data_IF_183712803528
#
_entry.id   IF_183712803528
#
_cell.length_a   1.000
_cell.length_b   1.000
_cell.length_c   1.000
_cell.angle_alpha   90.00
_cell.angle_beta   90.00
_cell.angle_gamma   90.00
#
_symmetry.space_group_name_H-M   'P 1'
#
loop_
_entity.id
_entity.type
_entity.pdbx_description
1 polymer ?
#
# COMPACT_ATOMS: atom_id res chain seq x y z
N UNK A 1 -4.11 -44.73 -20.50
CA UNK A 1 -4.17 -44.24 -22.01
C UNK A 1 -4.30 -42.91 -22.42
N UNK A 2 -3.40 -41.99 -23.27
CA UNK A 2 -2.18 -42.43 -22.81
C UNK A 2 -1.17 -41.25 -23.24
N UNK A 3 0.38 -41.03 -22.37
CA UNK A 3 1.26 -40.27 -23.37
C UNK A 3 1.15 -38.81 -23.10
N UNK A 4 1.71 -38.20 -22.14
CA UNK A 4 2.27 -36.92 -21.98
C UNK A 4 3.03 -37.04 -20.77
N UNK A 5 4.00 -38.26 -20.31
CA UNK A 5 4.80 -38.02 -19.12
C UNK A 5 6.50 -38.34 -19.94
N UNK A 6 7.00 -37.27 -20.46
CA UNK A 6 8.28 -37.30 -20.40
C UNK A 6 9.10 -36.30 -21.33
N UNK A 7 8.68 -35.00 -20.89
CA UNK A 7 9.56 -33.90 -21.31
C UNK A 7 10.13 -32.63 -20.45
N UNK A 8 10.28 -33.22 -19.63
CA UNK A 8 11.40 -32.56 -18.55
C UNK A 8 12.45 -32.35 -18.96
N UNK A 9 13.06 -31.66 -19.59
CA UNK A 9 14.38 -31.41 -20.15
C UNK A 9 14.63 -29.69 -20.06
N UNK A 10 14.93 -29.20 -18.88
CA UNK A 10 15.83 -27.80 -19.00
C UNK A 10 15.21 -26.66 -19.50
N UNK A 11 13.69 -26.53 -19.45
CA UNK A 11 13.41 -24.77 -19.53
C UNK A 11 13.39 -24.22 -18.33
N UNK A 12 14.79 -23.65 -18.34
CA UNK A 12 15.33 -22.29 -17.12
C UNK A 12 14.05 -21.43 -17.37
N UNK A 13 13.59 -21.58 -16.17
CA UNK A 13 12.47 -20.80 -15.32
C UNK A 13 12.50 -19.51 -15.85
N UNK A 14 11.68 -19.12 -16.76
CA UNK A 14 11.29 -18.25 -17.15
C UNK A 14 10.57 -17.20 -16.59
N UNK A 15 10.85 -16.37 -15.92
CA UNK A 15 10.21 -15.47 -15.65
C UNK A 15 8.75 -14.67 -16.38
N UNK A 16 7.81 -14.72 -15.96
CA UNK A 16 7.23 -13.86 -16.44
C UNK A 16 6.50 -12.25 -16.78
N UNK A 17 6.91 -12.08 -17.77
CA UNK A 17 6.68 -10.43 -17.68
C UNK A 17 5.14 -10.15 -17.39
N UNK A 18 4.49 -9.40 -16.62
CA UNK A 18 3.41 -8.64 -16.71
C UNK A 18 2.77 -7.94 -18.33
N UNK A 19 1.69 -8.76 -18.88
CA UNK A 19 1.65 -8.37 -20.36
C UNK A 19 0.21 -7.46 -20.00
N UNK A 20 0.07 -6.22 -20.42
CA UNK A 20 -1.19 -5.18 -19.95
C UNK A 20 -1.95 -5.57 -21.06
N UNK A 21 -3.37 -5.60 -20.81
CA UNK A 21 -4.02 -5.57 -21.62
C UNK A 21 -5.56 -4.37 -21.28
N UNK A 22 -6.42 -4.48 -22.23
CA UNK A 22 -6.87 -3.68 -22.01
C UNK A 22 -8.36 -4.75 -21.51
N UNK A 23 -9.05 -4.22 -20.51
CA UNK A 23 -9.58 -4.77 -19.18
C UNK A 23 -10.50 -4.30 -18.45
N UNK A 24 -11.84 -5.08 -18.05
CA UNK A 24 -12.37 -3.94 -16.80
C UNK A 24 -11.89 -4.75 -15.19
N UNK A 25 -12.29 -3.75 -14.17
CA UNK A 25 -11.90 -4.34 -13.12
C UNK A 25 -12.84 -5.30 -12.43
N UNK A 26 -12.42 -6.23 -11.94
CA UNK A 26 -12.92 -7.74 -11.47
C UNK A 26 -14.63 -7.16 -10.76
N UNK A 27 -14.25 -6.16 -9.59
CA UNK A 27 -15.58 -6.20 -9.08
C UNK A 27 -16.50 -5.29 -10.15
N UNK A 28 -15.97 -4.09 -11.15
CA UNK A 28 -17.36 -4.00 -11.80
C UNK A 28 -18.05 -4.84 -12.64
N UNK A 29 -17.05 -6.09 -13.32
CA UNK A 29 -17.50 -6.92 -13.76
C UNK A 29 -18.64 -7.69 -13.31
N UNK A 30 -18.24 -8.08 -11.97
CA UNK A 30 -19.19 -8.58 -11.32
C UNK A 30 -20.64 -8.11 -10.92
N UNK A 31 -20.28 -6.39 -10.53
CA UNK A 31 -21.50 -5.82 -10.41
C UNK A 31 -22.73 -5.40 -11.58
N UNK A 32 -21.94 -6.38 -12.84
CA UNK A 32 -23.00 -6.91 -13.74
C UNK A 32 -24.04 -7.71 -13.59
N UNK A 33 -23.87 -8.63 -12.97
CA UNK A 33 -24.53 -9.67 -12.38
C UNK A 33 -25.64 -9.76 -11.06
N UNK A 34 -26.79 -9.78 -11.47
CA UNK A 34 -27.80 -9.21 -10.72
C UNK A 34 -27.59 -9.39 -9.08
N UNK A 35 -27.28 -10.46 -8.72
CA UNK A 35 -27.10 -11.21 -7.58
C UNK A 35 -26.19 -10.16 -6.65
N UNK A 36 -25.10 -9.78 -7.10
CA UNK A 36 -24.13 -9.54 -6.79
C UNK A 36 -23.64 -7.80 -6.83
N UNK A 37 -24.85 -7.31 -7.87
CA UNK A 37 -25.53 -5.74 -7.47
C UNK A 37 -26.59 -5.92 -6.48
N UNK A 38 -27.37 -6.67 -6.24
CA UNK A 38 -28.31 -6.41 -5.19
C UNK A 38 -27.16 -6.63 -3.54
N UNK A 39 -25.98 -7.29 -3.64
CA UNK A 39 -25.36 -7.43 -2.61
C UNK A 39 -24.62 -5.56 -2.51
N UNK A 40 -23.97 -5.25 -3.21
CA UNK A 40 -23.82 -3.76 -3.68
C UNK A 40 -24.94 -3.00 -2.87
N UNK A 41 -26.25 -2.83 -3.33
CA UNK A 41 -27.29 -2.10 -3.31
C UNK A 41 -27.56 -2.66 -1.89
N UNK A 42 -27.73 -3.79 -1.14
CA UNK A 42 -28.16 -3.58 0.17
C UNK A 42 -27.13 -3.39 1.36
N UNK A 43 -25.84 -3.25 0.35
CA UNK A 43 -24.41 -2.51 1.24
C UNK A 43 -24.94 -0.97 1.39
N UNK A 44 -25.36 -0.45 -0.04
CA UNK A 44 -25.38 0.84 0.41
C UNK A 44 -26.35 1.38 0.87
N UNK A 45 -27.63 0.61 0.92
CA UNK A 45 -29.00 0.86 1.98
C UNK A 45 -28.80 0.81 2.97
N UNK A 46 -27.83 -0.07 4.29
CA UNK A 46 -27.43 -0.53 5.17
C UNK A 46 -26.65 1.08 5.59
N UNK A 47 -25.95 1.41 4.82
CA UNK A 47 -25.25 2.40 5.01
C UNK A 47 -25.28 3.83 5.06
N UNK A 48 -26.35 3.53 4.14
CA UNK A 48 -27.75 4.94 3.99
C UNK A 48 -27.99 5.31 5.50
N UNK A 49 -28.90 3.86 5.71
CA UNK A 49 -29.82 4.15 6.48
C UNK A 49 -28.87 3.91 8.39
N UNK A 50 -27.56 3.59 8.39
CA UNK A 50 -26.89 3.69 9.71
C UNK A 50 -26.41 5.28 9.56
N UNK A 51 -26.12 5.83 8.62
CA UNK A 51 -26.06 7.18 8.75
C UNK A 51 -27.39 8.48 9.28
N UNK A 52 -28.35 7.86 8.44
CA UNK A 52 -29.49 8.57 9.20
C UNK A 52 -29.64 8.52 10.71
N UNK A 53 -29.78 6.71 10.76
CA UNK A 53 -30.02 6.65 12.47
C UNK A 53 -28.68 7.22 13.30
N UNK A 54 -27.74 7.71 13.41
CA UNK A 54 -27.24 8.48 13.70
C UNK A 54 -27.09 9.64 13.47
N UNK A 55 -27.72 10.25 12.58
CA UNK A 55 -27.89 11.54 12.02
C UNK A 55 -28.89 12.06 13.39
N UNK A 56 -30.39 11.11 13.31
CA UNK A 56 -31.71 11.52 14.29
C UNK A 56 -30.76 11.21 16.39
N UNK A 57 -29.87 10.17 16.42
CA UNK A 57 -29.68 10.12 17.29
C UNK A 57 -28.70 11.11 17.78
N UNK A 58 -27.99 11.42 17.30
CA UNK A 58 -27.13 13.19 17.57
C UNK A 58 -27.64 14.22 17.84
N UNK A 59 -28.79 14.57 16.71
CA UNK A 59 -29.96 15.73 17.02
C UNK A 59 -31.08 15.39 18.16
N UNK A 60 -31.41 14.33 18.65
CA UNK A 60 -32.50 13.94 19.89
C UNK A 60 -31.30 14.22 20.84
N UNK A 61 -29.91 13.39 21.01
CA UNK A 61 -29.80 13.71 22.67
C UNK A 61 -28.76 15.36 22.26
N UNK A 62 -27.95 15.92 21.70
CA UNK A 62 -26.83 16.71 21.46
C UNK A 62 -28.00 18.42 20.90
N UNK A 63 -28.75 17.62 19.94
CA UNK A 63 -29.56 19.03 19.27
C UNK A 63 -28.68 19.31 18.09
N UNK A 64 -27.65 18.76 17.32
CA UNK A 64 -26.82 19.08 16.12
C UNK A 64 -26.54 17.72 15.95
N UNK A 65 -26.14 17.30 14.60
CA UNK A 65 -26.06 16.62 13.74
C UNK A 65 -24.37 16.73 13.19
N UNK A 66 -23.90 15.63 14.16
CA UNK A 66 -22.20 15.63 13.61
C UNK A 66 -21.86 14.30 12.86
N UNK A 67 -22.07 13.47 12.45
CA UNK A 67 -21.75 12.50 11.63
C UNK A 67 -20.84 12.00 11.14
N UNK A 68 -19.64 11.73 11.93
CA UNK A 68 -18.37 11.54 11.74
C UNK A 68 -17.87 12.81 10.83
N UNK A 69 -18.12 13.98 10.74
CA UNK A 69 -17.73 15.47 10.25
C UNK A 69 -16.74 15.76 11.10
N UNK A 70 -16.50 15.13 12.14
CA UNK A 70 -15.48 15.92 13.28
C UNK A 70 -14.61 15.13 12.73
N UNK A 71 -14.45 13.86 12.85
CA UNK A 71 -13.07 12.56 12.92
C UNK A 71 -12.52 13.31 11.45
N UNK A 72 -13.45 13.65 10.37
CA UNK A 72 -13.11 13.80 8.90
C UNK A 72 -12.50 15.35 9.56
N UNK A 73 -12.68 16.09 10.03
CA UNK A 73 -12.15 17.61 9.97
C UNK A 73 -10.78 17.42 10.90
N UNK A 74 -10.88 16.56 11.74
CA UNK A 74 -9.19 16.79 12.74
C UNK A 74 -8.49 15.43 11.54
N UNK A 75 -9.08 15.04 10.99
CA UNK A 75 -8.20 14.10 10.49
C UNK A 75 -7.67 14.86 8.63
N UNK A 76 -8.17 15.90 8.56
CA UNK A 76 -7.69 16.64 7.78
C UNK A 76 -7.59 18.37 7.90
N UNK A 77 -7.10 18.49 9.26
CA UNK A 77 -7.47 19.73 9.45
C UNK A 77 -6.09 20.60 8.47
N UNK A 78 -4.93 19.67 8.52
CA UNK A 78 -3.22 20.42 7.67
C UNK A 78 -2.87 20.06 6.82
N UNK A 79 -4.47 19.88 5.92
CA UNK A 79 -4.28 19.27 4.73
C UNK A 79 -3.78 20.41 3.68
N UNK A 80 -3.72 21.36 4.04
CA UNK A 80 -3.06 22.41 2.60
C UNK A 80 -1.71 22.09 3.16
N UNK A 81 -1.19 21.88 4.00
CA UNK A 81 0.47 22.02 4.04
C UNK A 81 0.88 20.50 4.03
N UNK A 82 0.15 19.45 4.31
CA UNK A 82 0.09 17.71 3.37
C UNK A 82 0.47 18.08 2.42
N UNK A 83 -0.56 18.93 1.22
CA UNK A 83 -1.05 19.50 -0.28
C UNK A 83 0.65 19.63 -0.85
N UNK A 84 1.52 20.67 0.10
CA UNK A 84 2.70 21.45 -0.43
C UNK A 84 3.94 20.65 -0.13
N UNK A 85 3.75 19.48 0.92
CA UNK A 85 4.70 18.37 0.99
C UNK A 85 4.69 17.61 -0.17
N UNK A 86 3.55 17.11 -0.50
CA UNK A 86 3.17 16.11 -1.54
C UNK A 86 3.66 16.98 -2.99
N UNK A 87 3.20 17.96 -2.95
CA UNK A 87 3.79 18.36 -3.87
C UNK A 87 5.38 18.84 -4.73
N UNK A 88 5.85 18.91 -3.35
CA UNK A 88 7.27 19.07 -2.50
C UNK A 88 8.05 17.49 -3.55
N UNK A 89 7.65 16.31 -2.85
CA UNK A 89 8.22 15.15 -3.05
C UNK A 89 7.65 14.81 -4.68
N UNK A 90 6.69 15.49 -5.29
CA UNK A 90 6.07 15.38 -6.66
C UNK A 90 7.24 15.25 -7.71
N UNK A 91 7.74 16.75 -6.79
CA UNK A 91 8.36 17.96 -7.99
C UNK A 91 9.90 17.24 -7.58
N UNK A 92 10.43 16.59 -6.72
CA UNK A 92 11.57 16.28 -6.32
C UNK A 92 11.57 14.51 -7.17
N UNK A 93 10.58 13.79 -7.29
CA UNK A 93 10.43 12.71 -8.08
C UNK A 93 10.93 13.24 -9.40
N UNK A 94 9.81 13.73 -9.83
CA UNK A 94 10.36 14.54 -11.85
C UNK A 94 11.47 15.33 -12.03
N UNK A 95 12.49 15.58 -10.58
CA UNK A 95 13.87 15.90 -10.86
C UNK A 95 14.83 14.31 -11.49
N UNK A 96 13.57 13.07 -10.83
CA UNK A 96 14.70 12.05 -11.47
C UNK A 96 14.76 11.42 -12.93
N UNK A 97 13.73 12.15 -13.50
CA UNK A 97 13.94 12.13 -14.89
C UNK A 97 14.99 12.55 -15.53
N UNK A 98 15.04 14.03 -15.04
CA UNK A 98 16.14 15.16 -15.84
C UNK A 98 17.39 14.15 -15.20
N UNK A 99 17.67 13.53 -14.24
CA UNK A 99 18.82 13.40 -13.92
C UNK A 99 19.80 11.90 -14.79
N UNK A 100 18.35 11.29 -14.84
CA UNK A 100 18.41 9.90 -15.57
C UNK A 100 18.58 10.15 -17.22
N UNK A 101 18.29 11.31 -17.71
CA UNK A 101 18.06 11.84 -18.97
C UNK A 101 19.58 12.22 -19.49
N UNK A 102 20.41 12.73 -18.63
CA UNK A 102 21.97 13.69 -18.38
C UNK A 102 22.45 12.47 -17.81
N UNK A 103 22.30 11.60 -17.46
CA UNK A 103 23.11 10.41 -16.97
C UNK A 103 23.17 9.30 -18.07
N UNK A 104 21.60 9.25 -19.02
CA UNK A 104 22.21 8.12 -20.04
C UNK A 104 22.74 8.90 -21.49
N UNK A 105 22.38 10.23 -21.60
CA UNK A 105 23.08 11.22 -23.01
C UNK A 105 24.40 11.41 -22.47
N UNK A 106 24.79 11.86 -21.64
CA UNK A 106 26.23 11.71 -20.71
C UNK A 106 27.54 10.40 -21.26
N UNK A 107 26.78 9.35 -20.23
CA UNK A 107 27.17 7.77 -20.86
C UNK A 107 27.63 7.50 -22.49
N UNK A 108 26.68 8.19 -23.07
CA UNK A 108 27.18 7.75 -24.88
C UNK A 108 27.96 8.33 -24.75
N UNK A 109 28.18 9.52 -24.66
CA UNK A 109 29.48 10.24 -25.03
C UNK A 109 30.72 10.12 -24.83
N UNK A 110 30.30 9.50 -22.99
CA UNK A 110 31.78 9.29 -21.89
C UNK A 110 31.94 7.51 -22.72
N UNK A 111 31.59 6.98 -23.46
CA UNK A 111 31.65 5.33 -23.51
C UNK A 111 32.93 4.60 -23.93
N UNK A 112 33.97 5.44 -24.33
CA UNK A 112 35.24 5.09 -24.84
C UNK A 112 36.21 6.02 -23.78
N UNK A 113 35.41 6.30 -22.69
CA UNK A 113 36.42 7.31 -21.49
C UNK A 113 36.83 6.60 -19.94
N UNK A 114 37.73 6.06 -19.48
CA UNK A 114 37.55 5.56 -18.29
C UNK A 114 37.07 6.39 -17.55
N UNK A 115 36.23 7.31 -17.36
CA UNK A 115 35.23 8.17 -16.83
C UNK A 115 34.39 7.56 -16.73
N UNK A 116 33.74 6.89 -17.57
CA UNK A 116 32.61 6.23 -17.42
C UNK A 116 32.36 5.25 -16.39
N UNK A 117 32.71 4.87 -15.72
CA UNK A 117 32.45 4.04 -14.39
C UNK A 117 32.19 4.75 -13.24
N UNK A 118 32.87 6.14 -13.09
CA UNK A 118 33.03 7.23 -11.98
C UNK A 118 31.71 7.59 -12.28
N UNK A 119 31.61 8.12 -13.40
CA UNK A 119 29.89 8.65 -13.64
C UNK A 119 28.36 7.73 -13.74
N UNK A 120 28.61 6.27 -14.38
CA UNK A 120 27.95 5.46 -13.80
C UNK A 120 27.86 5.46 -11.84
N UNK A 121 28.72 4.93 -11.28
CA UNK A 121 28.79 4.58 -9.54
C UNK A 121 28.22 6.41 -9.59
N UNK A 122 28.56 7.57 -10.08
CA UNK A 122 28.26 8.96 -9.72
C UNK A 122 26.11 8.92 -9.52
N UNK A 123 25.99 8.34 -10.62
CA UNK A 123 24.18 8.16 -10.66
C UNK A 123 23.73 7.81 -10.05
N UNK A 124 24.42 6.20 -9.22
CA UNK A 124 23.75 5.04 -8.44
C UNK A 124 23.93 5.82 -7.26
N UNK A 125 24.63 6.55 -6.51
CA UNK A 125 24.79 7.29 -5.45
C UNK A 125 23.75 8.37 -5.48
N UNK A 126 23.59 9.07 -6.23
CA UNK A 126 22.26 9.92 -6.59
C UNK A 126 21.27 9.55 -6.26
N UNK A 127 20.72 8.17 -6.88
CA UNK A 127 19.72 7.42 -6.52
C UNK A 127 19.32 7.26 -5.47
N UNK A 128 20.62 6.83 -4.30
CA UNK A 128 20.38 6.15 -3.08
C UNK A 128 20.45 7.32 -2.32
N UNK A 129 21.04 8.68 -3.02
CA UNK A 129 20.78 9.63 -1.58
C UNK A 129 19.00 10.62 -2.09
N UNK A 130 18.83 9.90 -3.04
CA UNK A 130 17.82 9.90 -3.62
C UNK A 130 16.70 9.26 -2.74
N UNK A 131 16.59 8.44 -2.66
CA UNK A 131 15.53 7.41 -1.42
C UNK A 131 15.54 7.80 -0.14
N UNK A 132 16.94 7.78 0.15
CA UNK A 132 16.92 8.39 1.63
C UNK A 132 16.56 9.46 1.83
N UNK A 133 16.77 10.54 1.14
CA UNK A 133 15.86 11.66 1.22
C UNK A 133 14.52 11.83 0.67
N UNK A 134 14.14 11.20 0.23
CA UNK A 134 12.59 10.63 0.07
C UNK A 134 11.99 10.10 1.39
N UNK A 135 12.99 9.23 1.77
CA UNK A 135 12.31 8.57 3.23
C UNK A 135 12.14 9.21 4.36
N UNK A 136 13.52 10.08 4.42
CA UNK A 136 14.05 10.95 5.43
C UNK A 136 13.03 12.07 6.39
N UNK A 137 13.20 12.84 4.77
CA UNK A 137 12.97 14.47 5.09
C UNK A 137 11.23 14.23 5.06
N UNK A 138 10.40 13.86 4.37
CA UNK A 138 9.00 14.38 3.87
C UNK A 138 8.25 13.41 5.61
N UNK A 139 9.22 12.35 6.04
CA UNK A 139 8.66 11.80 7.62
C UNK A 139 9.43 12.65 8.49
N UNK A 140 10.06 13.13 8.56
CA UNK A 140 10.48 14.11 9.34
C UNK A 140 9.75 15.37 9.73
N UNK A 141 9.80 16.23 8.73
CA UNK A 141 8.58 17.49 8.61
C UNK A 141 6.83 16.67 8.80
N UNK A 142 6.22 15.42 8.82
CA UNK A 142 5.34 14.89 9.88
C UNK A 142 5.82 14.83 10.67
N UNK A 143 6.36 14.48 11.15
CA UNK A 143 6.50 13.89 13.04
C UNK A 143 6.87 15.60 13.31
N UNK A 144 7.56 16.21 12.94
CA UNK A 144 7.90 17.70 13.52
C UNK A 144 6.50 18.97 13.48
N UNK A 145 5.97 18.50 12.48
CA UNK A 145 4.77 19.30 12.52
C UNK A 145 3.27 18.91 12.86
N UNK A 146 3.39 17.69 13.44
CA UNK A 146 2.44 16.67 14.44
C UNK A 146 0.81 16.60 13.48
N UNK A 147 1.42 15.97 12.16
CA UNK A 147 -0.01 16.04 12.07
C UNK A 147 -1.12 15.13 12.19
N UNK A 148 -2.21 14.34 11.42
CA UNK A 148 -2.90 13.77 12.29
C UNK A 148 -2.78 12.39 11.98
N UNK A 149 -3.21 11.23 12.36
CA UNK A 149 -3.04 9.94 11.62
C UNK A 149 -3.66 9.99 10.34
N UNK A 150 -4.42 10.19 9.83
CA UNK A 150 -4.92 10.06 8.68
C UNK A 150 -3.85 11.01 7.47
N UNK A 151 -3.72 11.74 7.71
CA UNK A 151 -3.05 12.57 6.64
C UNK A 151 -1.63 12.29 7.10
N UNK A 152 -1.18 11.77 7.95
CA UNK A 152 0.68 11.13 7.85
C UNK A 152 0.09 10.01 7.69
N UNK A 153 -0.77 9.09 7.96
CA UNK A 153 -0.78 7.91 6.75
C UNK A 153 -0.79 8.06 5.28
N UNK A 154 -1.57 8.86 4.37
CA UNK A 154 -1.58 9.04 3.39
C UNK A 154 -0.29 9.88 2.85
N UNK A 155 0.14 10.31 3.10
CA UNK A 155 1.52 11.42 2.69
C UNK A 155 2.66 10.12 2.81
N UNK A 156 2.99 9.51 4.23
CA UNK A 156 3.81 8.10 4.02
C UNK A 156 3.51 7.10 2.83
N UNK A 157 2.25 6.64 2.53
CA UNK A 157 1.90 6.16 1.36
C UNK A 157 2.21 6.33 0.28
N UNK A 158 1.56 7.67 0.04
CA UNK A 158 2.80 8.58 -1.01
C UNK A 158 4.34 8.53 -1.51
N UNK A 159 4.59 8.71 -0.46
CA UNK A 159 6.40 8.88 -0.41
C UNK A 159 7.03 7.60 -0.59
N UNK A 160 6.22 5.90 -0.03
CA UNK A 160 6.79 4.95 -0.55
C UNK A 160 6.34 4.66 -2.34
N UNK A 161 4.92 5.63 -2.68
CA UNK A 161 4.68 5.13 -4.01
C UNK A 161 5.38 5.58 -5.00
N UNK A 162 6.08 7.01 -4.59
CA UNK A 162 7.27 7.67 -5.06
C UNK A 162 8.75 7.10 -5.56
N UNK A 163 8.97 6.39 -4.62
CA UNK A 163 9.93 5.25 -4.00
C UNK A 163 10.32 3.95 -5.09
N UNK A 164 8.93 3.37 -5.36
CA UNK A 164 8.37 2.20 -5.77
C UNK A 164 8.46 2.86 -7.54
N UNK A 165 7.80 4.02 -7.58
CA UNK A 165 7.82 3.84 -9.45
C UNK A 165 9.08 5.30 -9.81
N UNK A 166 9.87 5.50 -8.96
CA UNK A 166 11.32 5.93 -9.11
C UNK A 166 12.01 4.48 -9.26
N UNK A 167 12.02 3.74 -8.65
CA UNK A 167 12.95 2.30 -8.57
C UNK A 167 12.78 1.66 -9.81
N UNK A 168 11.52 1.74 -10.11
CA UNK A 168 10.64 0.70 -11.78
C UNK A 168 11.40 1.21 -12.63
N UNK A 169 11.18 2.52 -13.03
CA UNK A 169 11.72 3.40 -14.32
C UNK A 169 12.76 3.20 -14.21
N UNK A 170 13.96 3.85 -13.56
CA UNK A 170 15.00 3.63 -13.86
C UNK A 170 15.79 1.84 -13.70
N UNK A 171 15.18 1.03 -12.87
CA UNK A 171 15.36 -0.12 -13.40
C UNK A 171 14.87 -1.00 -14.31
N UNK A 172 13.86 -0.36 -15.54
CA UNK A 172 13.30 -0.71 -16.21
C UNK A 172 14.02 -0.02 -17.74
N UNK A 173 14.94 1.43 -17.49
CA UNK A 173 15.29 2.30 -18.54
C UNK A 173 16.72 1.70 -18.62
N UNK A 174 17.33 1.74 -17.54
CA UNK A 174 18.57 1.55 -17.30
C UNK A 174 19.19 0.76 -18.22
N UNK A 175 18.94 -0.86 -18.43
CA UNK A 175 19.34 -1.98 -19.13
C UNK A 175 19.12 -1.60 -20.63
N UNK A 176 18.13 -1.03 -20.91
CA UNK A 176 18.12 -0.49 -22.70
C UNK A 176 18.87 0.92 -22.93
N UNK A 177 19.66 1.69 -22.33
CA UNK A 177 20.16 2.59 -22.42
C UNK A 177 21.93 1.97 -22.43
N UNK A 178 22.00 0.56 -21.62
CA UNK A 178 23.09 0.11 -21.60
C UNK A 178 23.11 -0.82 -22.93
N UNK A 179 22.52 -1.28 -23.30
CA UNK A 179 22.73 -2.44 -24.41
C UNK A 179 22.38 -1.38 -25.56
N UNK A 180 21.81 -0.34 -25.63
CA UNK A 180 21.73 0.69 -26.79
C UNK A 180 23.15 1.11 -26.61
N UNK A 181 23.81 1.66 -25.90
CA UNK A 181 24.94 2.42 -25.68
C UNK A 181 26.17 1.09 -26.18
N UNK A 182 26.27 -0.15 -26.43
CA UNK A 182 26.79 -1.49 -26.59
C UNK A 182 26.77 -1.49 -28.12
N UNK A 183 25.32 -1.25 -28.52
CA UNK A 183 25.32 -1.73 -30.19
C UNK A 183 25.47 -0.54 -30.97
N UNK A 184 25.10 0.58 -30.31
CA UNK A 184 25.00 1.69 -31.39
C UNK A 184 26.25 3.17 -31.03
N UNK A 185 27.96 2.80 -31.28
CA UNK A 185 28.44 3.83 -31.18
C UNK A 185 28.24 5.10 -31.35
N UNK A 186 28.19 5.84 -30.67
CA UNK A 186 28.09 7.42 -30.93
C UNK A 186 26.53 7.80 -32.09
N UNK A 187 25.61 6.91 -32.12
CA UNK A 187 23.80 7.13 -32.36
C UNK A 187 23.71 8.34 -31.52
N UNK A 188 22.32 8.71 -31.55
CA UNK A 188 21.71 9.51 -30.76
C UNK A 188 21.00 9.46 -29.23
N UNK A 189 21.76 9.09 -28.38
CA UNK A 189 20.63 8.68 -27.32
C UNK A 189 19.46 8.80 -26.90
N UNK A 190 18.96 9.85 -27.51
CA UNK A 190 17.08 9.87 -26.95
C UNK A 190 16.37 9.27 -27.40
N UNK A 191 17.51 8.20 -28.48
CA UNK A 191 16.36 7.32 -29.07
C UNK A 191 16.47 6.01 -27.68
N UNK A 192 16.65 5.80 -26.87
CA UNK A 192 17.05 5.21 -26.06
C UNK A 192 16.39 5.26 -24.79
N UNK A 193 16.50 6.57 -24.60
CA UNK A 193 15.31 7.20 -23.17
C UNK A 193 14.32 7.71 -23.44
N UNK A 194 12.90 7.30 -22.56
CA UNK A 194 11.75 7.56 -22.96
C UNK A 194 11.45 8.96 -22.81
N UNK A 195 10.32 9.73 -23.27
CA UNK A 195 10.17 11.13 -22.86
C UNK A 195 9.75 11.44 -21.78
N UNK A 196 9.90 12.53 -21.68
CA UNK A 196 9.58 13.10 -20.32
C UNK A 196 7.63 13.02 -19.68
N UNK A 197 7.60 13.02 -20.99
CA UNK A 197 5.53 13.27 -20.90
C UNK A 197 5.14 11.67 -20.55
N UNK A 198 6.18 10.15 -21.22
CA UNK A 198 5.76 9.09 -20.96
C UNK A 198 6.17 8.68 -19.26
N UNK A 199 7.09 9.29 -19.07
CA UNK A 199 7.22 9.21 -17.10
C UNK A 199 6.29 9.82 -16.23
N UNK A 200 5.99 11.39 -16.86
CA UNK A 200 4.85 12.39 -16.26
C UNK A 200 3.94 11.35 -16.03
N UNK A 201 3.05 10.64 -17.11
CA UNK A 201 2.27 10.09 -17.29
C UNK A 201 1.99 8.60 -16.51
N UNK A 202 3.17 7.89 -16.65
CA UNK A 202 3.11 6.72 -15.33
C UNK A 202 3.52 7.19 -14.03
N UNK A 203 3.50 8.64 -13.75
CA UNK A 203 3.94 8.69 -12.42
C UNK A 203 2.08 8.95 -11.80
N UNK A 204 0.90 8.77 -12.57
CA UNK A 204 -0.21 9.28 -11.92
C UNK A 204 -1.11 8.25 -12.56
N UNK A 205 -0.41 6.82 -13.43
CA UNK A 205 -0.85 5.89 -13.58
C UNK A 205 -1.04 4.97 -12.53
N UNK A 206 -2.39 4.32 -12.70
CA UNK A 206 -2.65 3.39 -11.28
C UNK A 206 -1.97 1.66 -11.50
N UNK A 207 -0.49 1.70 -11.66
CA UNK A 207 0.40 0.68 -11.74
C UNK A 207 1.82 1.32 -11.22
N UNK A 208 2.62 0.58 -10.76
CA UNK A 208 4.11 0.31 -10.37
C UNK A 208 5.10 -0.20 -11.13
N UNK A 209 4.63 -0.81 -11.98
CA UNK A 209 5.64 -1.44 -13.27
C UNK A 209 5.40 0.10 -14.72
N UNK A 210 6.47 0.36 -14.98
CA UNK A 210 6.91 1.65 -15.88
C UNK A 210 6.57 0.47 -17.33
N UNK A 211 6.32 1.03 -18.02
CA UNK A 211 6.21 0.72 -19.77
C UNK A 211 5.93 2.01 -20.54
N UNK A 212 6.77 2.20 -21.63
CA UNK A 212 6.81 2.91 -22.65
C UNK A 212 5.72 3.35 -22.74
N UNK A 213 4.73 2.34 -23.61
CA UNK A 213 3.00 2.41 -23.57
C UNK A 213 2.67 1.60 -23.22
N UNK A 214 1.18 1.75 -22.88
CA UNK A 214 0.18 1.56 -22.15
C UNK A 214 -1.72 1.06 -22.74
N UNK A 215 -1.86 0.01 -22.84
CA UNK A 215 -3.48 -0.16 -23.29
C UNK A 215 -4.17 1.10 -22.77
N UNK A 216 -4.43 1.75 -24.11
CA UNK A 216 -5.34 2.69 -23.28
C UNK A 216 -7.51 2.41 -23.72
N UNK A 217 -7.59 3.13 -22.96
CA UNK A 217 -9.31 3.06 -23.22
C UNK A 217 -9.99 4.19 -24.21
N UNK A 218 -11.20 3.75 -24.85
CA UNK A 218 -10.73 4.60 -26.52
C UNK A 218 -11.45 5.82 -25.77
N UNK A 219 -12.48 6.15 -24.79
CA UNK A 219 -12.93 7.43 -24.29
C UNK A 219 -12.84 7.57 -22.80
N UNK A 220 -13.15 8.86 -22.54
CA UNK A 220 -12.97 9.18 -20.84
C UNK A 220 -14.35 9.42 -20.63
N UNK A 221 -15.20 8.50 -19.75
CA UNK A 221 -16.45 8.40 -18.88
C UNK A 221 -16.17 9.47 -17.56
N UNK A 222 -16.67 10.75 -17.79
CA UNK A 222 -16.74 11.27 -16.87
C UNK A 222 -17.97 11.10 -15.79
N UNK A 223 -19.01 10.96 -16.25
CA UNK A 223 -19.70 10.31 -15.12
C UNK A 223 -19.25 9.25 -14.35
N UNK A 224 -18.92 8.39 -14.67
CA UNK A 224 -18.04 7.35 -14.27
C UNK A 224 -16.63 7.52 -13.09
N UNK A 225 -15.79 8.56 -13.50
CA UNK A 225 -15.25 9.16 -12.67
C UNK A 225 -15.71 9.72 -11.75
N UNK A 226 -16.55 10.23 -11.77
CA UNK A 226 -17.43 11.02 -10.82
C UNK A 226 -17.72 10.38 -9.54
N UNK A 227 -18.90 9.65 -10.07
CA UNK A 227 -19.31 8.09 -9.40
C UNK A 227 -18.54 7.85 -8.67
N UNK A 228 -17.40 7.21 -8.90
CA UNK A 228 -15.99 6.57 -8.30
C UNK A 228 -15.62 7.09 -7.14
N UNK A 229 -15.44 8.47 -7.42
CA UNK A 229 -14.77 9.86 -6.25
C UNK A 229 -16.00 9.91 -5.59
N UNK A 230 -17.43 9.58 -5.75
CA UNK A 230 -18.27 9.91 -4.77
C UNK A 230 -18.37 8.61 -3.92
N UNK A 231 -18.04 7.51 -4.31
CA UNK A 231 -17.56 6.20 -3.31
C UNK A 231 -17.17 6.84 -2.50
N UNK A 232 -15.41 6.99 -3.21
CA UNK A 232 -14.16 6.69 -2.06
C UNK A 232 -14.84 8.40 -1.19
N UNK A 233 -15.50 9.05 -1.35
CA UNK A 233 -15.59 10.05 -0.07
C UNK A 233 -17.08 9.56 0.47
N UNK A 234 -17.83 8.92 0.27
CA UNK A 234 -19.33 7.98 1.05
C UNK A 234 -18.23 6.73 1.77
N UNK A 235 -17.48 5.93 1.44
CA UNK A 235 -16.16 5.39 2.25
C UNK A 235 -15.64 5.96 3.47
N UNK A 236 -15.25 7.46 3.35
CA UNK A 236 -14.48 8.11 4.16
C UNK A 236 -15.73 8.20 5.19
N UNK A 237 -16.34 8.93 4.81
CA UNK A 237 -17.46 9.07 5.94
C UNK A 237 -18.11 8.22 6.74
N UNK A 238 -18.20 6.87 6.37
CA UNK A 238 -18.74 5.71 7.01
C UNK A 238 -17.41 5.41 7.71
N UNK A 239 -16.07 5.16 7.44
CA UNK A 239 -14.76 4.46 7.95
C UNK A 239 -14.95 5.73 9.39
N UNK A 240 -15.26 7.47 9.15
CA UNK A 240 -15.07 8.28 10.12
C UNK A 240 -16.09 7.91 11.02
N UNK A 241 -17.57 7.53 10.92
CA UNK A 241 -18.49 7.05 11.62
C UNK A 241 -18.21 5.58 12.46
N UNK A 242 -17.38 4.70 11.46
CA UNK A 242 -17.80 3.73 12.36
C UNK A 242 -16.65 3.37 13.48
N UNK A 243 -15.58 4.19 13.25
CA UNK A 243 -14.68 4.97 14.52
C UNK A 243 -15.21 5.67 15.22
N UNK A 244 -15.86 6.62 15.46
CA UNK A 244 -16.28 7.34 16.20
C UNK A 244 -17.23 6.54 17.16
N UNK A 245 -18.03 5.74 16.40
CA UNK A 245 -19.17 4.57 17.28
C UNK A 245 -18.89 4.13 17.86
N UNK A 246 -18.26 2.97 17.43
CA UNK A 246 -17.85 2.15 17.86
C UNK A 246 -16.41 1.17 17.86
N UNK A 247 -15.20 2.03 17.55
CA UNK A 247 -14.04 1.88 18.01
C UNK A 247 -13.44 2.53 18.82
N UNK A 248 -13.65 4.09 18.97
CA UNK A 248 -13.12 4.73 19.90
C UNK A 248 -13.63 4.76 21.27
N UNK A 249 -15.14 4.73 21.76
CA UNK A 249 -15.66 4.18 22.72
C UNK A 249 -14.90 3.01 23.59
N UNK A 250 -14.52 1.74 22.86
CA UNK A 250 -14.43 0.85 23.17
C UNK A 250 -12.58 1.19 24.01
N UNK A 251 -11.74 2.29 23.28
CA UNK A 251 -10.06 2.50 23.47
C UNK A 251 -9.87 3.53 23.80
N UNK A 252 -10.72 4.55 23.92
CA UNK A 252 -10.51 6.18 24.38
C UNK A 252 -10.34 5.67 25.81
N UNK A 253 -10.65 5.52 27.35
CA UNK A 253 -10.43 5.50 28.52
C UNK A 253 -9.03 4.50 28.91
N UNK A 254 -8.37 3.81 28.17
CA UNK A 254 -7.40 2.87 28.06
C UNK A 254 -6.09 3.61 28.40
N UNK A 255 -5.65 3.15 29.41
CA UNK A 255 -4.70 3.94 30.35
C UNK A 255 -5.45 5.25 31.45
N UNK A 256 -6.42 5.50 31.07
CA UNK A 256 -6.84 6.15 32.52
C UNK A 256 -7.40 5.54 33.30
N UNK A 257 -7.36 3.89 33.54
CA UNK A 257 -7.78 3.46 34.88
C UNK A 257 -6.82 2.02 34.73
N UNK A 258 -6.40 1.25 35.57
CA UNK A 258 -5.82 -0.08 35.59
C UNK A 258 -6.94 -0.80 34.47
N UNK A 259 -6.28 -1.94 33.16
CA UNK A 259 -7.35 -2.75 32.77
C UNK A 259 -6.44 -4.14 32.89
N UNK A 260 -7.36 -4.89 33.21
CA UNK A 260 -7.16 -6.24 33.53
C UNK A 260 -7.05 -7.02 32.11
N UNK A 261 -5.86 -8.17 32.25
CA UNK A 261 -6.34 -9.00 30.70
C UNK A 261 -7.71 -9.12 30.08
N UNK A 262 -8.42 -9.57 31.14
CA UNK A 262 -9.87 -9.87 30.68
C UNK A 262 -10.18 -8.67 29.87
N UNK A 263 -10.37 -7.72 30.40
CA UNK A 263 -10.78 -6.08 29.57
C UNK A 263 -9.36 -6.05 28.36
N UNK A 264 -8.69 -6.06 28.32
CA UNK A 264 -7.98 -6.32 26.84
C UNK A 264 -8.60 -7.10 25.63
N UNK A 265 -8.73 -8.46 26.63
CA UNK A 265 -9.49 -9.62 25.31
C UNK A 265 -11.06 -8.90 25.04
N UNK A 266 -11.62 -8.06 25.80
CA UNK A 266 -13.03 -7.43 25.58
C UNK A 266 -13.15 -6.88 24.47
N UNK A 267 -11.84 -5.70 24.39
CA UNK A 267 -11.68 -4.82 23.90
C UNK A 267 -11.24 -5.37 22.37
N UNK A 268 -10.56 -6.50 22.57
CA UNK A 268 -10.31 -7.31 21.13
C UNK A 268 -11.08 -7.69 20.16
N UNK A 269 -11.75 -8.20 21.28
CA UNK A 269 -13.15 -8.68 20.42
C UNK A 269 -14.26 -7.63 19.86
N UNK A 270 -14.27 -6.77 20.64
CA UNK A 270 -15.14 -5.25 20.59
C UNK A 270 -14.63 -4.66 18.99
N UNK A 271 -12.93 -4.59 18.94
CA UNK A 271 -13.10 -4.03 17.37
C UNK A 271 -12.82 -4.96 16.47
N UNK A 272 -12.38 -6.42 16.27
CA UNK A 272 -12.14 -7.10 15.63
C UNK A 272 -12.93 -7.47 14.71
N UNK A 273 -14.58 -6.86 14.55
CA UNK A 273 -15.78 -6.92 13.71
C UNK A 273 -15.51 -5.60 13.21
N UNK A 274 -15.40 -4.69 13.80
CA UNK A 274 -15.20 -3.50 12.92
C UNK A 274 -13.74 -3.11 11.79
N UNK A 275 -12.89 -3.73 12.40
CA UNK A 275 -11.43 -3.83 11.86
C UNK A 275 -11.70 -4.56 10.67
N UNK A 276 -11.82 -5.62 10.07
CA UNK A 276 -12.37 -6.32 9.61
C UNK A 276 -13.40 -5.71 8.50
N UNK A 277 -14.13 -4.92 8.90
CA UNK A 277 -15.16 -4.18 7.84
C UNK A 277 -14.30 -2.99 7.39
N UNK A 278 -13.42 -2.18 8.44
CA UNK A 278 -12.55 -1.45 7.89
C UNK A 278 -11.41 -1.45 6.89
N UNK A 279 -11.17 -3.07 6.97
CA UNK A 279 -10.09 -3.64 5.77
C UNK A 279 -10.74 -3.79 4.78
N UNK A 280 -12.15 -4.51 4.36
CA UNK A 280 -12.34 -4.30 3.25
C UNK A 280 -13.14 -2.78 2.63
N UNK A 281 -13.77 -1.97 3.57
CA UNK A 281 -14.04 -0.93 2.74
C UNK A 281 -13.11 0.10 2.34
N UNK A 282 -11.47 -0.16 2.86
CA UNK A 282 -10.06 0.34 2.84
C UNK A 282 -10.01 -0.48 1.42
N UNK A 283 -9.79 -1.70 1.39
CA UNK A 283 -9.83 -2.15 -0.24
C UNK A 283 -10.39 -2.03 -1.13
N UNK A 284 -12.09 -1.51 -1.30
CA UNK A 284 -12.95 -0.97 -1.92
C UNK A 284 -12.46 -0.15 -2.45
N UNK A 285 -12.17 1.09 -1.50
CA UNK A 285 -12.09 2.38 -1.63
C UNK A 285 -10.72 2.53 -2.83
N UNK A 286 -9.30 1.61 -1.86
CA UNK A 286 -8.33 2.35 -2.26
C UNK A 286 -8.37 1.26 -4.21
N UNK A 287 -8.55 0.13 -4.09
CA UNK A 287 -7.88 -1.02 -5.10
C UNK A 287 -9.06 -0.81 -6.09
N UNK A 288 -10.07 -0.63 -5.39
CA UNK A 288 -11.08 -0.55 -6.85
C UNK A 288 -11.32 1.00 -6.91
N UNK A 289 -12.05 1.71 -6.13
CA UNK A 289 -13.43 2.58 -6.72
C UNK A 289 -11.84 4.16 -7.03
N UNK A 290 -10.75 3.91 -6.03
CA UNK A 290 -9.74 5.28 -6.27
C UNK A 290 -8.56 4.82 -7.86
N UNK A 291 -8.57 3.55 -7.78
CA UNK A 291 -7.83 2.97 -9.00
C UNK A 291 -8.35 3.33 -10.21
N UNK A 292 -9.95 3.19 -10.14
CA UNK A 292 -10.49 3.00 -11.39
C UNK A 292 -11.13 4.26 -11.83
N UNK A 293 -11.32 5.88 -10.78
CA UNK A 293 -11.49 6.45 -11.03
C UNK A 293 -10.12 7.11 -11.82
N UNK A 294 -9.01 7.02 -11.00
CA UNK A 294 -7.51 7.65 -11.55
C UNK A 294 -7.18 7.17 -13.30
N UNK A 295 -7.58 5.81 -13.06
CA UNK A 295 -7.56 5.30 -14.07
C UNK A 295 -8.80 5.58 -15.66
N UNK A 296 -9.75 5.97 -15.52
CA UNK A 296 -10.11 6.49 -16.51
C UNK A 296 -10.19 7.63 -16.94
N UNK A 297 -9.54 8.61 -15.42
CA UNK A 297 -9.12 9.36 -16.32
C UNK A 297 -8.35 10.12 -16.56
N UNK A 298 -7.27 9.11 -16.48
CA UNK A 298 -5.72 9.01 -17.31
C UNK A 298 -6.15 8.25 -18.64
N UNK A 299 -7.07 7.56 -18.81
CA UNK A 299 -8.01 6.29 -19.95
C UNK A 299 -6.47 5.13 -19.38
N UNK A 300 -6.36 4.53 -18.60
CA UNK A 300 -5.45 3.46 -18.50
C UNK A 300 -6.49 2.63 -18.40
N UNK A 301 -5.59 1.80 -19.64
CA UNK A 301 -7.13 0.47 -19.69
C UNK A 301 -6.73 -0.77 -19.47
N UNK A 302 -6.03 -1.21 -18.62
CA UNK A 302 -5.76 -2.28 -17.45
C UNK A 302 -5.84 -1.63 -16.44
N UNK A 303 -7.05 -2.65 -15.96
CA UNK A 303 -7.76 -2.34 -14.60
C UNK A 303 -8.03 -3.60 -13.48
N UNK A 304 -6.90 -4.40 -14.21
CA UNK A 304 -6.68 -5.59 -12.88
C UNK A 304 -5.60 -5.27 -11.58
N UNK A 305 -6.10 -4.12 -11.07
CA UNK A 305 -5.52 -4.20 -9.76
C UNK A 305 -5.62 -5.21 -8.95
N UNK A 306 -6.78 -6.26 -8.85
CA UNK A 306 -6.83 -7.28 -7.70
C UNK A 306 -7.44 -8.14 -8.97
N UNK A 307 -7.34 -9.22 -8.14
CA UNK A 307 -8.03 -10.49 -8.77
C UNK A 307 -9.32 -11.19 -7.37
N UNK A 308 -9.76 -12.35 -7.72
CA UNK A 308 -10.77 -12.81 -7.16
C UNK A 308 -10.27 -13.57 -5.72
N UNK A 309 -9.42 -12.50 -4.41
CA UNK A 309 -8.64 -12.60 -3.64
C UNK A 309 -9.62 -13.27 -2.41
N UNK A 310 -10.81 -12.84 -2.37
CA UNK A 310 -11.87 -13.80 -1.59
C UNK A 310 -12.03 -15.29 -1.64
N UNK A 311 -11.92 -15.50 -2.68
CA UNK A 311 -12.09 -17.28 -2.87
C UNK A 311 -10.73 -18.04 -2.73
N UNK A 312 -9.58 -16.93 -1.82
CA UNK A 312 -8.53 -17.96 -2.22
C UNK A 312 -8.33 -19.07 -1.19
N UNK A 313 -8.04 -20.30 -1.39
CA UNK A 313 -8.21 -20.96 -0.49
C UNK A 313 -6.56 -21.18 0.07
N UNK A 314 -5.70 -20.65 0.10
CA UNK A 314 -4.61 -20.45 0.66
C UNK A 314 -3.66 -19.02 0.42
N UNK A 315 -2.57 -19.06 1.50
CA UNK A 315 -2.02 -17.61 1.89
C UNK A 315 -1.06 -17.51 0.32
N UNK A 316 -0.63 -18.08 -0.23
CA UNK A 316 0.15 -18.13 -1.42
C UNK A 316 -0.54 -17.67 -2.42
N UNK A 317 -2.07 -18.13 -2.53
CA UNK A 317 -2.74 -17.50 -3.68
C UNK A 317 -3.80 -16.16 -3.19
N UNK A 318 -3.70 -15.32 -1.97
CA UNK A 318 -4.60 -14.71 -1.72
C UNK A 318 -2.97 -13.07 -1.60
N UNK A 319 -1.87 -13.94 -1.39
CA UNK A 319 -1.31 -12.98 -1.78
C UNK A 319 -0.78 -11.76 -3.33
N UNK A 320 -1.03 -13.11 -4.10
CA UNK A 320 -0.87 -13.06 -5.31
C UNK A 320 -1.74 -12.10 -5.77
N UNK A 321 -3.66 -12.29 -5.72
CA UNK A 321 -4.62 -11.28 -5.84
C UNK A 321 -5.15 -10.30 -5.43
N UNK A 322 -4.89 -9.73 -3.83
CA UNK A 322 -5.17 -9.20 -2.76
C UNK A 322 -4.68 -7.67 -3.85
N UNK A 323 -3.11 -7.45 -3.98
CA UNK A 323 -3.00 -5.99 -4.46
C UNK A 323 -2.23 -6.40 -5.73
N UNK A 324 -2.69 -6.12 -6.63
CA UNK A 324 -2.02 -7.18 -8.20
C UNK A 324 -0.78 -5.98 -8.42
N UNK A 325 -1.11 -4.64 -7.91
CA UNK A 325 -0.06 -3.70 -8.44
C UNK A 325 0.70 -4.09 -7.71
N UNK A 326 1.18 -3.86 -6.05
CA UNK A 326 2.34 -3.88 -5.29
C UNK A 326 2.72 -5.90 -5.85
N UNK A 327 2.32 -6.52 -5.67
CA UNK A 327 2.42 -7.60 -5.97
C UNK A 327 3.66 -7.84 -7.22
N UNK A 328 2.67 -7.29 -8.45
CA UNK A 328 3.74 -7.11 -9.82
C UNK A 328 5.04 -6.39 -9.53
N UNK A 329 5.41 -5.44 -8.63
CA UNK A 329 6.63 -4.42 -8.32
C UNK A 329 7.16 -5.48 -7.90
N UNK A 330 6.71 -6.37 -6.32
CA UNK A 330 7.35 -6.63 -5.41
C UNK A 330 7.92 -7.98 -6.53
N UNK A 331 7.17 -9.14 -7.28
CA UNK A 331 8.30 -9.82 -8.18
C UNK A 331 8.55 -9.47 -9.12
N UNK A 332 8.61 -8.51 -9.83
CA UNK A 332 9.36 -7.88 -11.26
C UNK A 332 10.77 -7.57 -10.74
N UNK A 333 10.47 -7.04 -9.67
CA UNK A 333 12.05 -5.96 -8.88
C UNK A 333 12.65 -6.66 -7.50
N UNK A 334 11.83 -7.09 -7.22
CA UNK A 334 12.58 -7.47 -5.72
C UNK A 334 12.97 -9.19 -5.66
N UNK A 335 11.88 -9.73 -6.09
CA UNK A 335 11.70 -11.73 -6.25
C UNK A 335 12.74 -12.09 -7.35
N UNK A 336 12.43 -11.60 -8.55
CA UNK A 336 13.24 -12.32 -9.92
C UNK A 336 14.75 -11.58 -9.40
N UNK A 337 14.89 -10.21 -9.21
CA UNK A 337 16.13 -10.08 -9.63
C UNK A 337 16.87 -10.60 -7.57
N UNK A 338 16.34 -10.55 -7.12
CA UNK A 338 17.17 -11.71 -5.62
C UNK A 338 17.61 -12.86 -6.02
N UNK A 339 16.46 -13.37 -6.95
CA UNK A 339 16.37 -14.98 -7.63
C UNK A 339 17.68 -15.04 -8.06
N UNK A 340 17.53 -14.16 -9.11
CA UNK A 340 18.31 -14.31 -10.41
C UNK A 340 20.30 -13.85 -10.30
N UNK A 341 20.05 -12.55 -9.05
CA UNK A 341 20.97 -11.73 -9.04
C UNK A 341 21.97 -12.32 -7.65
N UNK A 342 21.22 -12.44 -6.64
CA UNK A 342 21.75 -12.43 -5.18
C UNK A 342 21.49 -13.64 -4.54
N UNK A 343 20.44 -14.41 -4.22
CA UNK A 343 20.24 -15.48 -3.60
C UNK A 343 20.74 -16.97 -4.73
N UNK A 344 20.03 -16.82 -5.71
CA UNK A 344 19.99 -18.23 -6.38
C UNK A 344 19.01 -19.46 -5.61
N UNK A 345 17.91 -18.95 -4.99
CA UNK A 345 17.21 -19.50 -4.01
C UNK A 345 16.36 -19.03 -3.81
N UNK A 346 14.63 -19.73 -4.74
CA UNK A 346 13.43 -19.47 -4.71
C UNK A 346 13.22 -18.94 -2.99
N UNK A 347 13.13 -19.64 -2.12
CA UNK A 347 12.81 -19.37 -0.48
C UNK A 347 13.18 -18.99 -0.11
N UNK A 348 14.45 -18.54 -0.54
CA UNK A 348 15.29 -16.84 0.35
C UNK A 348 15.03 -16.24 -0.28
N UNK A 349 14.55 -16.22 -1.34
CA UNK A 349 14.32 -14.43 -2.27
C UNK A 349 12.50 -14.18 -1.51
N UNK A 350 11.86 -15.70 -1.21
CA UNK A 350 10.38 -15.12 -0.99
C UNK A 350 10.56 -14.38 0.19
N UNK A 351 11.36 -15.09 1.09
CA UNK A 351 11.29 -14.20 2.73
C UNK A 351 11.66 -12.95 2.43
N UNK A 352 12.86 -12.59 1.44
CA UNK A 352 13.37 -11.48 1.34
C UNK A 352 12.29 -10.68 0.83
N UNK A 353 11.22 -10.70 -0.25
CA UNK A 353 10.14 -9.94 -0.79
C UNK A 353 9.47 -10.20 0.80
N UNK A 354 8.61 -10.81 1.51
CA UNK A 354 8.29 -10.62 2.70
C UNK A 354 8.58 -9.66 3.69
N UNK A 355 10.09 -9.99 3.98
CA UNK A 355 10.67 -8.82 4.88
C UNK A 355 10.47 -7.22 4.30
N UNK A 356 11.08 -7.24 3.13
CA UNK A 356 10.93 -5.85 2.69
C UNK A 356 9.81 -5.63 2.59
N UNK A 357 8.62 -5.80 2.58
CA UNK A 357 7.56 -5.54 2.38
C UNK A 357 7.42 -5.39 3.57
N UNK A 358 7.03 -6.28 4.81
CA UNK A 358 6.95 -5.67 6.24
C UNK A 358 7.89 -4.86 6.71
N UNK A 359 9.10 -4.44 6.33
CA UNK A 359 9.73 -3.91 6.98
C UNK A 359 8.68 -1.94 6.78
N UNK A 360 8.43 -1.70 5.42
CA UNK A 360 7.93 -1.05 4.48
C UNK A 360 6.50 -0.38 5.21
N UNK A 361 5.56 -1.42 5.48
CA UNK A 361 4.15 -1.58 6.37
C UNK A 361 4.63 -0.78 7.28
N UNK A 362 5.52 -1.63 8.37
CA UNK A 362 5.95 -1.01 9.70
C UNK A 362 6.73 0.53 9.95
N UNK A 363 7.39 0.51 8.61
CA UNK A 363 7.73 2.12 8.24
C UNK A 363 6.65 3.03 8.16
N UNK A 364 5.12 2.79 7.71
CA UNK A 364 4.15 3.56 7.17
C UNK A 364 3.70 4.05 8.35
N UNK A 365 3.13 2.46 9.41
CA UNK A 365 2.69 2.51 10.80
C UNK A 365 3.04 3.17 11.62
N UNK A 366 4.52 3.06 11.69
CA UNK A 366 5.29 3.27 13.03
C UNK A 366 5.51 5.02 13.01
N UNK A 367 5.29 5.56 11.85
CA UNK A 367 5.88 7.33 11.72
C UNK A 367 4.49 7.64 11.48
N UNK A 368 3.40 7.04 11.18
CA UNK A 368 2.11 7.29 11.35
C UNK A 368 1.67 7.54 12.63
N UNK A 369 2.12 7.06 13.71
CA UNK A 369 1.62 6.83 15.04
C UNK A 369 2.18 7.46 16.12
N UNK A 370 3.54 7.23 15.11
CA UNK A 370 4.91 7.99 16.25
C UNK A 370 5.47 7.46 17.10
N UNK A 371 5.17 5.59 16.89
CA UNK A 371 6.31 4.87 17.89
C UNK A 371 6.44 3.25 17.09
N UNK A 372 7.60 2.56 17.34
CA UNK A 372 7.86 1.58 16.63
C UNK A 372 6.98 0.55 17.78
N UNK A 373 5.79 -0.30 17.16
CA UNK A 373 5.37 -1.44 17.71
C UNK A 373 5.36 -2.54 16.67
N UNK A 374 6.22 -3.65 16.63
CA UNK A 374 6.08 -4.06 15.53
C UNK A 374 4.87 -5.33 14.93
N UNK A 375 3.92 -4.82 15.66
CA UNK A 375 3.10 -6.23 15.40
C UNK A 375 2.71 -6.72 14.11
N UNK A 376 2.52 -5.67 12.91
CA UNK A 376 2.03 -5.76 11.66
C UNK A 376 3.77 -6.39 11.17
N UNK A 377 4.47 -6.25 11.35
CA UNK A 377 5.78 -6.93 11.17
C UNK A 377 5.74 -8.53 11.35
N UNK A 378 5.44 -8.98 12.79
CA UNK A 378 5.13 -9.87 13.21
C UNK A 378 3.90 -10.35 12.85
N UNK A 379 2.94 -10.20 12.62
CA UNK A 379 1.44 -10.97 11.93
C UNK A 379 1.60 -11.49 10.56
N UNK A 380 2.10 -9.99 9.94
CA UNK A 380 1.95 -10.34 8.13
C UNK A 380 3.46 -10.63 7.94
N UNK A 381 4.73 -10.62 8.22
CA UNK A 381 5.81 -10.61 7.49
C UNK A 381 6.57 -12.16 8.44
N UNK A 382 6.06 -12.30 9.55
CA UNK A 382 6.38 -13.67 10.12
C UNK A 382 5.49 -14.63 10.02
N UNK A 383 4.31 -14.27 10.98
CA UNK A 383 3.50 -15.52 11.11
C UNK A 383 2.75 -16.19 9.60
N UNK A 384 2.30 -15.04 9.05
CA UNK A 384 1.67 -15.56 7.12
C UNK A 384 2.89 -15.52 6.52
N UNK A 385 3.92 -15.26 6.30
CA UNK A 385 5.09 -16.25 5.46
C UNK A 385 5.31 -17.61 6.20
N UNK A 386 4.99 -17.65 7.41
CA UNK A 386 5.19 -19.28 7.62
C UNK A 386 4.29 -20.12 6.97
N UNK A 387 3.09 -19.29 6.79
CA UNK A 387 1.60 -19.88 6.55
C UNK A 387 2.02 -20.07 5.08
N UNK A 388 2.79 -19.20 4.11
CA UNK A 388 2.62 -19.28 2.87
C UNK A 388 3.47 -20.58 2.14
N UNK A 389 4.44 -20.79 3.50
CA UNK A 389 5.00 -22.05 2.55
C UNK A 389 4.20 -23.71 3.41
N UNK A 390 3.45 -23.18 3.98
CA UNK A 390 2.05 -24.45 4.23
C UNK A 390 1.70 -24.91 3.18
N UNK A 391 1.90 -26.14 2.57
CA UNK A 391 1.08 -26.56 1.69
C UNK A 391 -0.48 -27.02 1.19
N UNK A 392 -0.90 -26.01 0.21
CA UNK A 392 -2.08 -25.57 0.20
C UNK A 392 -3.10 -27.80 -0.03
N UNK A 393 -2.22 -28.60 0.09
CA UNK A 393 -2.93 -29.93 0.18
C UNK A 393 -3.90 -29.67 1.75
N UNK A 394 -3.16 -29.26 2.80
CA UNK A 394 -3.72 -29.43 4.19
C UNK A 394 -4.66 -28.50 4.20
N UNK A 395 -4.97 -27.80 3.43
CA UNK A 395 -6.40 -26.71 3.65
C UNK A 395 -7.61 -27.24 2.92
N UNK A 396 -7.13 -28.33 2.13
CA UNK A 396 -8.64 -28.76 1.35
C UNK A 396 -9.56 -28.31 1.08
N UNK A 397 -10.68 -28.34 1.61
CA UNK A 397 -12.05 -27.81 0.98
C UNK A 397 -12.25 -26.44 2.02
N UNK A 398 -11.63 -26.37 3.51
CA UNK A 398 -11.63 -25.79 4.69
C UNK A 398 -10.71 -24.32 4.28
N UNK A 399 -9.94 -24.54 3.23
CA UNK A 399 -8.66 -23.65 3.08
C UNK A 399 -9.47 -22.10 3.05
N UNK A 400 -10.23 -21.53 2.08
CA UNK A 400 -10.81 -20.43 2.61
C UNK A 400 -11.81 -20.13 3.41
N UNK A 401 -11.96 -20.97 4.51
CA UNK A 401 -12.78 -20.71 5.71
C UNK A 401 -11.79 -20.35 6.49
N UNK A 402 -10.71 -20.71 6.65
CA UNK A 402 -9.44 -21.05 7.71
C UNK A 402 -8.80 -19.50 7.33
N UNK A 403 -8.72 -19.14 5.63
CA UNK A 403 -7.95 -17.81 5.42
C UNK A 403 -8.65 -17.02 6.33
N UNK A 404 -10.00 -16.93 5.90
CA UNK A 404 -10.89 -16.01 6.10
C UNK A 404 -11.07 -15.50 7.89
N UNK A 405 -11.03 -16.89 8.67
CA UNK A 405 -11.09 -16.77 10.09
C UNK A 405 -9.36 -16.14 10.63
N UNK A 406 -8.35 -16.22 9.98
CA UNK A 406 -7.36 -15.58 10.05
C UNK A 406 -6.84 -14.32 9.71
N UNK A 407 -7.54 -14.46 8.29
CA UNK A 407 -7.57 -12.81 8.25
C UNK A 407 -8.42 -11.60 9.13
N UNK A 408 -9.78 -12.12 9.43
CA UNK A 408 -10.15 -11.44 10.68
C UNK A 408 -9.26 -11.56 11.94
N UNK A 409 -9.03 -12.74 12.33
CA UNK A 409 -7.68 -12.37 13.42
C UNK A 409 -6.91 -11.67 13.63
N UNK A 410 -6.08 -11.80 12.95
CA UNK A 410 -4.65 -11.28 12.34
C UNK A 410 -5.01 -9.39 12.06
N UNK A 411 -6.14 -9.19 11.63
CA UNK A 411 -6.58 -7.31 11.22
C UNK A 411 -7.04 -7.34 12.74
N UNK A 412 -7.61 -7.81 13.40
CA UNK A 412 -8.13 -7.87 14.64
C UNK A 412 -6.74 -7.76 15.34
N UNK A 413 -6.22 -8.03 15.51
CA UNK A 413 -4.74 -8.13 16.40
C UNK A 413 -3.88 -7.12 15.92
N UNK A 414 -4.07 -6.48 14.70
CA UNK A 414 -3.25 -5.41 14.28
C UNK A 414 -3.80 -3.92 14.69
N UNK A 415 -5.11 -4.11 14.63
CA UNK A 415 -6.02 -2.91 15.35
C UNK A 415 -5.92 -2.51 16.27
N UNK A 416 -6.64 -3.77 17.28
CA UNK A 416 -6.39 -3.19 18.59
C UNK A 416 -4.97 -2.95 19.51
N UNK A 417 -3.91 -3.63 19.18
CA UNK A 417 -2.57 -3.72 20.00
C UNK A 417 -2.01 -2.23 19.19
N UNK A 418 -2.21 -1.41 18.26
CA UNK A 418 -1.87 -0.16 17.49
C UNK A 418 -2.45 0.72 18.22
N UNK A 419 -3.96 0.73 18.63
CA UNK A 419 -4.74 1.37 19.08
C UNK A 419 -4.97 1.74 20.65
N UNK A 420 -4.92 0.62 21.14
CA UNK A 420 -4.32 0.18 22.88
C UNK A 420 -2.83 1.16 22.84
N UNK A 421 -1.95 0.84 22.43
CA UNK A 421 -0.49 1.34 22.38
C UNK A 421 -0.73 3.30 22.23
N UNK A 422 -1.58 3.75 21.10
CA UNK A 422 -1.91 5.05 20.66
C UNK A 422 -2.68 5.88 21.91
N UNK A 423 -3.70 4.99 22.46
CA UNK A 423 -4.36 5.53 23.79
C UNK A 423 -3.55 5.64 25.12
N UNK A 424 -2.25 4.43 24.88
CA UNK A 424 -1.83 4.42 26.24
C UNK A 424 -0.75 5.48 26.32
N UNK A 425 -0.02 5.71 24.80
CA UNK A 425 0.51 6.84 24.82
C UNK A 425 -0.15 8.72 25.02
N UNK A 426 -1.25 8.26 24.61
CA UNK A 426 -1.97 9.64 25.02
C UNK A 426 -2.26 10.05 26.27
N UNK A 427 -2.74 8.87 27.15
CA UNK A 427 -3.44 8.93 28.58
C UNK A 427 -2.37 8.62 29.42
N UNK A 428 -1.11 8.15 29.23
CA UNK A 428 -0.56 7.94 30.57
C UNK A 428 0.74 7.85 30.29
N UNK A 429 1.38 8.86 31.66
CA UNK A 429 2.84 9.67 31.74
C UNK A 429 3.72 8.83 31.38
N UNK A 430 5.07 9.87 30.36
CA UNK A 430 5.71 9.32 29.81
C UNK A 430 6.85 9.00 31.33
N UNK A 431 7.25 7.83 31.20
CA UNK A 431 8.30 7.45 32.38
C UNK A 431 9.92 7.53 31.74
N UNK A 432 9.94 7.30 30.50
CA UNK A 432 10.96 6.94 29.66
C UNK A 432 11.74 8.67 29.22
N UNK A 433 12.89 8.85 29.54
CA UNK A 433 13.48 10.51 29.50
C UNK A 433 13.88 10.32 27.66
N UNK A 434 14.37 9.12 27.30
CA UNK A 434 15.05 9.14 26.14
C UNK A 434 14.31 9.53 24.84
N UNK A 435 14.02 10.24 24.38
CA UNK A 435 13.06 9.82 22.74
C UNK A 435 13.09 8.56 22.14
N UNK A 436 14.48 8.17 21.99
CA UNK A 436 14.54 7.39 20.86
C UNK A 436 14.10 5.93 21.59
N UNK A 437 14.29 5.87 22.99
CA UNK A 437 13.87 4.44 23.55
C UNK A 437 12.48 4.20 24.09
N UNK A 438 11.99 5.55 24.56
CA UNK A 438 10.37 5.68 24.22
C UNK A 438 10.00 5.29 23.21
N UNK A 439 10.31 5.35 21.70
CA UNK A 439 9.93 4.97 20.65
C UNK A 439 9.76 3.57 20.71
N UNK A 440 10.61 2.92 20.96
CA UNK A 440 10.70 1.43 20.70
C UNK A 440 10.13 0.58 21.74
N UNK A 441 9.67 1.16 22.86
CA UNK A 441 9.03 0.58 24.26
C UNK A 441 7.74 0.87 24.46
N UNK A 442 6.96 -0.10 24.35
CA UNK A 442 5.59 -0.43 24.19
C UNK A 442 5.07 0.50 25.77
N UNK A 443 4.16 1.54 25.63
CA UNK A 443 3.70 2.07 27.22
C UNK A 443 2.15 0.58 27.40
N UNK A 444 1.28 0.46 26.97
CA UNK A 444 0.65 -0.42 26.81
C UNK A 444 0.18 -1.48 28.08
N UNK A 445 1.98 -1.86 28.38
CA UNK A 445 2.05 -3.01 28.79
C UNK A 445 2.52 -2.37 30.45
N UNK A 446 3.20 -1.17 30.70
CA UNK A 446 3.37 -0.12 31.43
C UNK A 446 2.25 0.21 32.29
N UNK A 447 1.95 0.62 31.21
CA UNK A 447 0.30 1.91 32.22
C UNK A 447 -0.35 1.43 33.24
N UNK A 448 -0.68 -0.09 33.41
CA UNK A 448 -1.57 -0.37 34.61
C UNK A 448 -0.69 -0.59 35.83
N UNK A 449 1.12 -0.45 35.69
CA UNK A 449 1.50 -0.40 36.95
C UNK A 449 2.10 1.11 37.63
N UNK A 450 1.62 2.03 36.52
CA UNK A 450 1.90 3.67 37.42
C UNK A 450 0.79 4.54 37.30
N UNK A 451 -0.28 4.02 37.21
CA UNK A 451 -2.28 4.26 37.77
C UNK A 451 -2.32 3.76 39.43
#
# INVERSE_FOLDING_TARGET
>A
MDVESAQNGEKGSQFQEKNFQIRESLLSALFQVPHIRTIYHIFTAFLINLVINTALHDYVKDGKITVGFRMIYWSFKDLPLGLIIWLGMQLVTLLVYSCFATWGTMRAKLFSSPFLRVWDWSFIILLITFVVFMLTIPTYVIIRMNFSVALSFSLLMEQVRFVMKTHSFVRTCAPRVLSWNKNNKGGNPNEAIPSFKKFAYFLFAPTLLYRDEYPRSPQRRWKYVAFHFTEVLGVICFLAFLYENYMLPAIQDFGKTPKTLEDIILVFFTINTPAILYFMLGFFSLLHSWMNAFAEMLRFGDRMFYQDWWNSGSFPEYYKKWNVIVHDWLYAFIYRDATEKLTKNKVTSTWLVFLVSAIFHEFILAFTFRFCYPVLFIVFGICSTCLYFVPSKYFKSAGNFILWLMLIVGVGFCASLYFLEFFARVNCPRTISSPIVDFFIPRSWSCGLLL
#
